data_IF_616201311737
#
_entry.id   IF_616201311737
#
_cell.length_a   1.000
_cell.length_b   1.000
_cell.length_c   1.000
_cell.angle_alpha   90.00
_cell.angle_beta   90.00
_cell.angle_gamma   90.00
#
_symmetry.space_group_name_H-M   'P 1'
#
loop_
_entity.id
_entity.type
_entity.pdbx_description
1 polymer ?
#
# COMPACT_ATOMS: atom_id res chain seq x y z
N UNK A 1 -18.67 -13.13 7.62
CA UNK A 1 -18.05 -12.80 6.69
C UNK A 1 -16.62 -12.81 7.61
N UNK A 2 -15.63 -13.43 7.27
CA UNK A 2 -14.50 -13.55 7.84
C UNK A 2 -13.64 -12.17 8.23
N UNK A 3 -13.33 -11.99 9.66
CA UNK A 3 -12.44 -10.95 10.37
C UNK A 3 -10.80 -10.86 9.38
N UNK A 4 -11.04 -11.37 8.36
CA UNK A 4 -10.01 -11.90 7.66
C UNK A 4 -8.95 -10.84 6.80
N UNK A 5 -7.60 -10.17 7.26
CA UNK A 5 -7.05 -9.16 6.44
C UNK A 5 -6.23 -9.45 5.50
N UNK A 6 -6.22 -9.43 4.41
CA UNK A 6 -4.65 -9.52 3.68
C UNK A 6 -3.81 -8.84 3.39
N UNK A 7 -2.16 -8.67 3.50
CA UNK A 7 -1.44 -7.96 3.25
C UNK A 7 -0.47 -8.43 2.42
N UNK A 8 -0.11 -7.45 1.52
CA UNK A 8 0.60 -7.99 0.89
C UNK A 8 1.75 -6.62 0.16
N UNK A 9 2.58 -6.90 0.65
CA UNK A 9 3.85 -5.74 0.23
C UNK A 9 4.62 -6.10 -0.84
N UNK A 10 5.05 -5.67 -1.91
CA UNK A 10 5.60 -5.80 -3.39
C UNK A 10 5.51 -4.71 -3.99
N UNK A 11 6.45 -4.77 -5.02
CA UNK A 11 6.44 -4.31 -6.51
C UNK A 11 4.82 -5.16 -7.37
N UNK A 12 3.82 -4.32 -8.13
CA UNK A 12 2.83 -5.34 -9.13
C UNK A 12 3.62 -5.45 -10.41
N UNK A 13 4.56 -4.62 -10.87
CA UNK A 13 5.28 -5.54 -11.57
C UNK A 13 5.46 -6.50 -12.15
N UNK A 14 6.11 -6.91 -10.46
CA UNK A 14 7.25 -8.44 -10.21
C UNK A 14 5.73 -9.40 -9.54
N UNK A 15 4.74 -8.80 -8.97
CA UNK A 15 3.99 -9.63 -8.80
C UNK A 15 2.35 -9.57 -9.06
N UNK A 16 2.37 -10.41 -9.85
CA UNK A 16 1.10 -10.41 -10.48
C UNK A 16 -0.82 -10.92 -9.59
N UNK A 17 -0.80 -11.12 -8.00
CA UNK A 17 -1.63 -10.98 -7.03
C UNK A 17 -1.67 -9.76 -6.62
N UNK A 18 -0.62 -9.05 -6.13
CA UNK A 18 -0.79 -7.75 -6.28
C UNK A 18 -1.42 -6.73 -7.85
N UNK A 19 -0.68 -6.85 -8.64
CA UNK A 19 -1.64 -6.42 -10.26
C UNK A 19 -2.64 -6.94 -10.15
N UNK A 20 -3.19 -8.50 -10.26
CA UNK A 20 -4.89 -8.59 -10.24
C UNK A 20 -5.93 -7.64 -9.25
N UNK A 21 -5.33 -7.40 -7.72
CA UNK A 21 -5.62 -6.74 -6.81
C UNK A 21 -6.20 -5.33 -7.24
N UNK A 22 -5.09 -4.38 -7.59
CA UNK A 22 -4.75 -3.31 -7.63
C UNK A 22 -5.10 -2.51 -8.77
N UNK A 23 -4.89 -3.44 -10.05
CA UNK A 23 -4.80 -2.83 -11.50
C UNK A 23 -4.48 -1.93 -11.60
N UNK A 24 -2.98 -1.67 -10.67
CA UNK A 24 -1.78 -0.86 -10.66
C UNK A 24 -0.61 -1.07 -10.90
N UNK A 25 -0.03 -0.82 -11.84
CA UNK A 25 1.25 -1.15 -12.29
C UNK A 25 1.86 0.03 -12.11
N UNK A 26 3.58 -0.78 -11.16
CA UNK A 26 4.17 0.23 -10.45
C UNK A 26 5.91 -0.78 -10.45
N UNK A 27 7.27 -0.13 -10.51
CA UNK A 27 8.08 -0.82 -10.16
C UNK A 27 8.17 -0.48 -9.19
N UNK A 28 7.55 0.44 -8.25
CA UNK A 28 8.18 0.83 -6.57
C UNK A 28 7.22 -0.44 -5.80
N UNK A 29 8.11 -0.87 -4.50
CA UNK A 29 7.03 -1.74 -3.36
C UNK A 29 6.20 -0.70 -2.94
N UNK A 30 4.70 -1.02 -3.03
CA UNK A 30 4.30 -0.27 -2.34
C UNK A 30 3.07 -1.57 -0.89
N UNK A 31 2.42 -0.99 -0.15
CA UNK A 31 1.83 -1.86 0.57
C UNK A 31 -0.02 -1.79 0.48
N UNK A 32 -0.07 -2.50 0.33
CA UNK A 32 -1.98 -2.99 0.07
C UNK A 32 -2.54 -4.19 1.05
N UNK A 33 -3.65 -3.43 1.72
CA UNK A 33 -4.33 -4.03 3.03
C UNK A 33 -5.80 -3.85 2.48
N UNK A 34 -6.14 -4.92 2.36
CA UNK A 34 -7.96 -5.53 1.95
C UNK A 34 -8.00 -6.17 3.73
N UNK A 35 -9.44 -5.36 4.00
CA UNK A 35 -10.26 -5.71 5.42
C UNK A 35 -11.55 -5.24 5.26
N UNK A 36 -12.17 -6.22 5.63
CA UNK A 36 -14.20 -5.83 5.54
C UNK A 36 -14.25 -5.37 4.27
N UNK A 37 -14.15 -5.92 3.20
CA UNK A 37 -14.50 -5.24 1.95
C UNK A 37 -13.69 -4.28 1.46
N UNK A 38 -12.94 -3.54 2.73
CA UNK A 38 -12.17 -2.17 1.98
C UNK A 38 -10.80 -2.77 1.85
N UNK A 39 -10.41 -1.94 0.31
CA UNK A 39 -8.97 -1.93 0.21
C UNK A 39 -8.35 -0.60 0.38
N UNK A 40 -6.86 -0.44 1.18
CA UNK A 40 -6.38 0.74 0.94
C UNK A 40 -4.74 0.51 0.35
N UNK A 41 -4.70 1.14 -0.30
CA UNK A 41 -3.28 1.48 -0.48
C UNK A 41 -2.30 2.35 0.06
N UNK A 42 -1.06 1.93 0.79
CA UNK A 42 0.29 3.30 0.98
C UNK A 42 1.27 3.43 -0.28
N UNK A 43 1.33 4.40 -0.63
CA UNK A 43 2.37 4.13 -1.76
C UNK A 43 3.20 5.35 -1.56
N UNK A 44 4.48 5.11 -2.16
CA UNK A 44 5.47 6.28 -2.59
C UNK A 44 4.97 7.59 -2.84
N UNK A 45 5.85 8.81 -2.47
CA UNK A 45 5.01 9.90 -2.67
C UNK A 45 4.92 10.55 -4.55
N UNK A 46 6.04 9.35 -5.18
CA UNK A 46 5.81 9.41 -6.58
C UNK A 46 5.25 9.14 -7.43
N UNK A 47 4.52 7.44 -6.50
CA UNK A 47 3.32 6.79 -7.54
C UNK A 47 2.22 7.20 -6.65
N UNK A 48 2.04 8.40 -5.86
CA UNK A 48 0.88 8.65 -4.83
C UNK A 48 -0.54 8.96 -5.83
N UNK A 49 -0.02 10.04 -7.12
CA UNK A 49 -0.88 10.10 -7.90
C UNK A 49 -1.71 9.59 -8.49
N UNK A 50 -0.45 8.85 -9.45
CA UNK A 50 -0.75 7.71 -10.40
C UNK A 50 -1.83 6.80 -9.67
N UNK A 51 -1.66 6.25 -8.73
CA UNK A 51 -2.40 4.73 -7.81
C UNK A 51 -3.39 5.73 -7.41
N UNK A 52 -3.81 7.14 -7.36
CA UNK A 52 -5.45 7.68 -6.77
C UNK A 52 -5.87 7.97 -8.34
N UNK A 53 -5.00 8.19 -8.93
CA UNK A 53 -5.82 8.08 -10.40
C UNK A 53 -6.24 6.75 -11.48
N UNK A 54 -5.14 5.59 -10.75
CA UNK A 54 -5.23 4.45 -11.85
C UNK A 54 -5.21 3.24 -11.36
N UNK A 55 -5.16 2.88 -9.81
CA UNK A 55 -5.59 1.85 -8.92
C UNK A 55 -7.24 1.97 -8.53
N UNK A 56 -7.26 0.06 -8.41
CA UNK A 56 -8.52 0.14 -8.06
C UNK A 56 -8.80 0.09 -6.11
N UNK A 57 -8.77 0.95 -5.63
CA UNK A 57 -8.26 1.04 -4.28
C UNK A 57 -9.99 1.92 -3.70
N UNK A 58 -10.04 2.08 -2.41
CA UNK A 58 -11.05 2.67 -1.80
C UNK A 58 -10.69 3.73 -1.28
N UNK A 59 -9.16 3.53 -0.26
CA UNK A 59 -8.30 4.76 0.05
C UNK A 59 -6.67 4.54 -0.58
N UNK A 60 -5.96 5.61 -1.17
CA UNK A 60 -4.47 5.36 -1.45
C UNK A 60 -4.15 6.78 -0.31
N UNK A 61 -2.96 6.44 0.32
CA UNK A 61 -2.13 6.99 1.35
C UNK A 61 -0.84 7.26 1.12
N UNK A 62 -0.31 8.65 1.50
CA UNK A 62 0.88 8.74 1.44
C UNK A 62 1.94 7.94 2.86
N UNK A 63 2.79 6.75 2.15
CA UNK A 63 3.85 5.97 3.11
C UNK A 63 4.39 6.99 4.01
N UNK A 64 4.64 8.10 3.01
CA UNK A 64 5.57 9.62 4.22
C UNK A 64 4.85 10.08 5.28
N UNK A 65 3.85 10.05 5.54
CA UNK A 65 2.56 10.55 6.64
C UNK A 65 2.19 9.61 7.67
N UNK A 66 2.94 8.00 7.21
CA UNK A 66 2.47 7.03 8.13
C UNK A 66 3.81 6.76 9.01
N UNK A 67 5.28 6.93 7.90
CA UNK A 67 6.40 6.84 8.70
C UNK A 67 6.76 7.61 9.33
N UNK A 68 6.11 8.96 8.90
CA UNK A 68 6.57 10.39 10.11
C UNK A 68 5.80 9.55 11.55
N UNK A 69 4.49 9.46 11.34
CA UNK A 69 3.75 8.87 12.97
C UNK A 69 4.44 7.92 13.71
N UNK A 70 5.28 7.08 12.98
CA UNK A 70 5.84 6.23 13.49
C UNK A 70 7.53 6.16 14.12
N UNK A 71 7.75 7.16 13.38
CA UNK A 71 9.34 8.02 14.11
C UNK A 71 8.79 8.55 15.44
N UNK A 72 7.86 9.51 15.61
CA UNK A 72 6.73 10.15 16.49
C UNK A 72 6.48 9.07 17.36
N UNK A 73 5.92 7.89 17.43
CA UNK A 73 5.62 7.27 18.28
C UNK A 73 6.84 6.49 18.81
N UNK A 74 8.18 6.58 18.58
CA UNK A 74 9.64 5.94 18.98
C UNK A 74 9.94 4.74 18.26
N UNK A 75 9.36 4.31 16.52
CA UNK A 75 10.11 3.46 15.97
C UNK A 75 11.17 4.44 15.24
N UNK A 76 12.94 4.39 15.54
CA UNK A 76 13.59 5.34 14.50
C UNK A 76 13.53 5.34 13.02
N UNK A 77 13.82 4.19 12.80
CA UNK A 77 13.89 3.45 11.64
C UNK A 77 12.72 2.14 11.18
N UNK A 78 11.05 2.30 10.67
CA UNK A 78 10.06 1.54 10.56
C UNK A 78 11.17 0.98 8.92
N UNK A 79 11.60 0.08 9.02
CA UNK A 79 11.92 -0.58 7.28
C UNK A 79 11.19 -1.83 7.91
N UNK A 80 11.17 -2.56 6.68
CA UNK A 80 10.94 -3.83 6.64
C UNK A 80 11.79 -4.80 7.13
N UNK A 81 11.46 -5.92 7.87
CA UNK A 81 12.52 -6.57 8.41
C UNK A 81 13.15 -7.57 7.17
#
# INVERSE_FOLDING_TARGET
MSDEAVLIIGASEADSNLYYRTRFLAPDPFVCVEMGGKRVLLMSDLELDRAKAQARADTVLPYSAYREKAVQSGVPEPRTA
#
